data_IF_923629019220
#
_entry.id   IF_923629019220
#
_cell.length_a   1.000
_cell.length_b   1.000
_cell.length_c   1.000
_cell.angle_alpha   90.00
_cell.angle_beta   90.00
_cell.angle_gamma   90.00
#
_symmetry.space_group_name_H-M   'P 1'
#
loop_
_entity.id
_entity.type
_entity.pdbx_description
1 polymer ?
#
# COMPACT_ATOMS: atom_id res chain seq x y z
N UNK A 1 16.64 13.40 -0.34
CA UNK A 1 17.96 14.20 -0.40
C UNK A 1 17.27 15.27 -0.24
N UNK A 2 16.37 16.60 -0.46
CA UNK A 2 16.57 17.81 -0.10
C UNK A 2 16.72 17.68 1.54
N UNK A 3 15.50 16.91 2.01
CA UNK A 3 15.39 16.92 3.65
C UNK A 3 16.63 16.68 4.11
N UNK A 4 17.17 15.36 3.63
CA UNK A 4 18.47 14.99 4.48
C UNK A 4 19.56 16.35 4.65
N UNK A 5 19.46 16.79 3.33
CA UNK A 5 20.65 17.90 3.25
C UNK A 5 19.93 19.02 4.03
N UNK A 6 19.03 19.29 4.79
CA UNK A 6 18.27 20.31 5.44
C UNK A 6 18.45 20.14 6.74
N UNK A 7 18.20 18.51 7.23
CA UNK A 7 18.21 18.77 8.70
C UNK A 7 18.95 17.62 8.99
N UNK A 8 20.20 16.95 8.01
CA UNK A 8 20.81 16.38 8.47
C UNK A 8 20.66 14.72 8.25
N UNK A 9 21.76 13.73 7.83
CA UNK A 9 21.17 12.53 7.14
C UNK A 9 21.40 11.52 8.51
N UNK A 10 21.82 12.23 9.67
CA UNK A 10 21.39 11.07 10.98
C UNK A 10 20.57 11.13 11.46
N UNK A 11 19.87 12.49 11.36
CA UNK A 11 17.91 13.13 11.89
C UNK A 11 16.77 12.21 10.99
N UNK A 12 17.12 11.95 9.23
CA UNK A 12 16.10 11.75 8.38
C UNK A 12 16.24 10.30 8.16
N UNK A 13 15.13 9.79 7.68
CA UNK A 13 15.01 8.22 7.34
C UNK A 13 13.49 7.89 7.06
N UNK A 14 13.55 7.05 5.87
CA UNK A 14 11.65 6.53 5.48
C UNK A 14 11.38 5.63 6.22
N UNK A 15 10.37 4.77 6.57
CA UNK A 15 9.59 4.27 7.39
C UNK A 15 9.14 3.25 6.93
N UNK A 16 9.74 1.97 7.52
CA UNK A 16 9.28 0.57 7.68
C UNK A 16 7.99 0.11 7.43
N UNK A 17 7.97 -0.51 6.19
CA UNK A 17 6.21 -1.19 6.09
C UNK A 17 6.48 -2.59 6.23
N UNK A 18 5.70 -3.05 6.84
CA UNK A 18 5.35 -4.88 6.99
C UNK A 18 4.57 -5.32 6.04
N UNK A 19 5.17 -5.91 4.87
CA UNK A 19 4.31 -6.98 4.61
C UNK A 19 3.44 -8.16 5.04
N UNK A 20 2.61 -8.01 5.26
CA UNK A 20 1.88 -9.59 6.23
C UNK A 20 1.13 -10.29 5.17
N UNK A 21 0.82 -11.72 5.50
CA UNK A 21 0.51 -12.81 4.46
C UNK A 21 -1.28 -12.27 4.43
N UNK A 22 -1.55 -11.52 3.67
CA UNK A 22 -3.48 -11.48 3.69
C UNK A 22 -4.19 -12.38 3.42
N UNK A 23 -5.27 -12.56 3.52
CA UNK A 23 -6.18 -13.86 3.19
C UNK A 23 -5.64 -14.35 1.82
N UNK A 24 -6.11 -13.45 0.76
CA UNK A 24 -5.63 -13.49 -0.62
C UNK A 24 -4.23 -14.48 -0.84
N UNK A 25 -3.51 -13.81 -0.43
CA UNK A 25 -1.89 -14.16 -0.47
C UNK A 25 -1.41 -15.33 0.07
N UNK A 26 -1.79 -15.67 1.25
CA UNK A 26 -1.54 -17.08 1.77
C UNK A 26 -2.76 -18.29 1.15
N UNK A 27 -3.32 -18.01 0.95
CA UNK A 27 -4.38 -19.14 -0.12
C UNK A 27 -3.62 -19.52 -1.29
N UNK A 28 -3.34 -18.51 -2.18
CA UNK A 28 -2.58 -18.88 -3.65
C UNK A 28 -1.20 -19.56 -3.22
N UNK A 29 -0.06 -18.82 -2.24
CA UNK A 29 0.89 -19.12 -1.70
C UNK A 29 1.05 -20.46 -1.23
N UNK A 30 -0.03 -20.99 -0.42
CA UNK A 30 0.03 -21.92 -0.17
C UNK A 30 -0.35 -23.45 -0.63
N UNK A 31 -1.02 -22.71 -1.52
CA UNK A 31 -1.77 -23.96 -2.82
C UNK A 31 -0.79 -24.03 -3.99
N UNK A 32 0.08 -23.20 -3.96
CA UNK A 32 1.14 -23.14 -5.01
C UNK A 32 2.47 -24.04 -4.23
N UNK A 33 2.38 -24.08 -2.99
CA UNK A 33 3.22 -25.10 -2.10
C UNK A 33 3.00 -26.42 -2.10
N UNK A 34 1.63 -26.80 -2.01
CA UNK A 34 0.69 -28.10 -2.44
C UNK A 34 0.85 -28.69 -3.65
N UNK A 35 1.23 -27.61 -4.46
CA UNK A 35 0.76 -27.74 -6.21
C UNK A 35 -0.49 -28.24 -6.56
N UNK A 36 -1.57 -27.39 -6.27
CA UNK A 36 -2.22 -27.42 -5.86
C UNK A 36 -2.93 -26.40 -7.70
N UNK A 37 -3.52 -27.17 -8.60
CA UNK A 37 -3.88 -26.52 -9.78
C UNK A 37 -4.32 -24.89 -9.32
N UNK A 38 -3.42 -23.83 -10.33
CA UNK A 38 -3.28 -22.47 -10.54
C UNK A 38 -5.36 -21.86 -10.46
N UNK A 39 -5.94 -22.44 -11.24
CA UNK A 39 -7.15 -21.86 -11.50
C UNK A 39 -8.28 -22.48 -10.53
N UNK A 40 -7.91 -23.14 -9.76
CA UNK A 40 -8.74 -23.87 -8.55
C UNK A 40 -8.59 -22.96 -7.19
N UNK A 41 -7.34 -22.77 -6.88
CA UNK A 41 -6.46 -21.77 -6.01
C UNK A 41 -6.94 -20.43 -6.46
N UNK A 42 -6.81 -19.81 -7.28
CA UNK A 42 -7.56 -18.85 -7.91
C UNK A 42 -8.78 -18.42 -7.86
N UNK A 43 -9.54 -19.44 -8.10
CA UNK A 43 -11.17 -19.23 -6.86
C UNK A 43 -11.39 -19.12 -6.11
N UNK A 44 -10.65 -19.83 -5.66
CA UNK A 44 -11.16 -19.99 -4.39
C UNK A 44 -10.89 -18.35 -3.49
N UNK A 45 -9.54 -18.00 -4.30
CA UNK A 45 -9.00 -16.68 -3.69
C UNK A 45 -9.76 -15.42 -4.09
N UNK A 46 -10.23 -15.62 -5.42
CA UNK A 46 -11.19 -14.40 -5.80
C UNK A 46 -12.36 -14.29 -5.13
N UNK A 47 -13.27 -15.49 -4.36
CA UNK A 47 -14.19 -15.49 -3.05
C UNK A 47 -14.32 -14.49 -2.07
N UNK A 48 -12.70 -14.54 -2.04
CA UNK A 48 -12.50 -13.59 -0.68
C UNK A 48 -12.66 -11.71 -1.09
N UNK A 49 -13.36 -11.46 0.17
CA UNK A 49 -13.95 -9.84 -0.26
C UNK A 49 -12.40 -8.91 -0.18
N UNK A 50 -12.79 -8.23 -0.74
CA UNK A 50 -11.74 -6.69 -0.60
C UNK A 50 -12.95 -5.77 -0.60
N UNK A 51 -12.65 -5.05 0.64
CA UNK A 51 -13.31 -3.99 1.01
C UNK A 51 -12.36 -3.12 1.27
N UNK A 52 -11.89 -1.33 0.46
CA UNK A 52 -11.10 -0.85 1.05
C UNK A 52 -11.30 -0.28 2.86
N UNK A 53 -9.99 -0.03 3.73
CA UNK A 53 -9.72 0.32 4.98
C UNK A 53 -10.08 -0.58 5.66
N UNK A 54 -10.94 -2.42 5.19
CA UNK A 54 -11.14 -3.47 5.61
C UNK A 54 -10.21 -4.52 5.23
N UNK A 55 -9.75 -5.19 6.63
CA UNK A 55 -8.82 -6.29 6.50
C UNK A 55 -9.33 -7.49 7.38
N UNK A 56 -9.87 -8.32 5.61
CA UNK A 56 -10.74 -9.48 5.60
C UNK A 56 -9.63 -10.49 5.93
N UNK A 57 -9.81 -10.91 6.92
CA UNK A 57 -9.41 -12.57 7.48
C UNK A 57 -9.92 -13.33 6.56
N UNK A 58 -9.28 -14.54 6.39
CA UNK A 58 -10.15 -16.30 6.43
C UNK A 58 -11.22 -16.31 6.89
N UNK A 59 -11.14 -15.88 8.59
CA UNK A 59 -12.73 -16.56 9.13
C UNK A 59 -13.68 -15.00 8.60
N UNK A 60 -12.93 -13.85 8.47
CA UNK A 60 -14.54 -13.49 8.21
C UNK A 60 -14.71 -13.53 7.01
N UNK A 61 -13.63 -13.42 5.53
CA UNK A 61 -14.55 -14.27 4.48
C UNK A 61 -15.34 -14.88 4.32
N UNK A 62 -15.16 -16.47 5.09
CA UNK A 62 -16.28 -17.37 5.66
C UNK A 62 -17.44 -17.20 5.84
N UNK A 63 -17.57 -16.00 6.85
CA UNK A 63 -19.13 -15.05 7.68
C UNK A 63 -19.34 -14.13 6.77
N UNK A 64 -18.81 -13.90 5.42
CA UNK A 64 -19.25 -12.86 4.64
C UNK A 64 -20.06 -13.49 3.18
N UNK A 65 -19.23 -14.42 2.55
CA UNK A 65 -19.27 -14.86 1.46
C UNK A 65 -19.56 -16.59 1.76
N UNK A 66 -20.84 -17.12 1.60
CA UNK A 66 -21.11 -18.30 1.91
C UNK A 66 -20.56 -19.34 0.21
N UNK A 67 -20.33 -18.33 -0.55
CA UNK A 67 -19.63 -19.42 -1.98
C UNK A 67 -18.22 -19.86 -1.52
N UNK A 68 -17.40 -18.87 -0.78
CA UNK A 68 -16.10 -19.14 -0.03
C UNK A 68 -16.33 -19.83 1.05
N UNK A 69 -17.08 -19.97 2.32
CA UNK A 69 -17.37 -21.21 3.04
C UNK A 69 -17.24 -22.47 2.41
N UNK A 70 -18.55 -22.21 1.69
CA UNK A 70 -18.52 -23.62 1.28
C UNK A 70 -17.89 -24.19 0.56
N UNK A 71 -16.62 -23.70 -0.42
CA UNK A 71 -15.90 -24.08 -1.26
C UNK A 71 -14.34 -24.23 -0.38
N UNK A 72 -14.53 -23.66 0.87
CA UNK A 72 -13.17 -23.89 1.30
C UNK A 72 -13.52 -25.17 2.58
N UNK A 73 -14.86 -25.18 2.46
CA UNK A 73 -15.16 -26.21 3.38
C UNK A 73 -14.40 -27.87 2.83
N UNK A 74 -14.16 -28.30 1.24
CA UNK A 74 -14.42 -29.03 0.91
C UNK A 74 -13.33 -30.20 1.15
N UNK A 75 -13.12 -31.08 0.77
CA UNK A 75 -12.22 -32.01 1.23
C UNK A 75 -10.43 -31.76 0.81
N UNK A 76 -10.51 -32.03 -0.58
CA UNK A 76 -9.61 -30.96 -1.16
C UNK A 76 -8.81 -30.00 -0.87
N UNK A 77 -9.82 -29.24 -0.72
CA UNK A 77 -9.40 -27.78 0.33
C UNK A 77 -9.12 -27.86 1.89
N UNK A 78 -9.02 -28.89 2.12
CA UNK A 78 -9.06 -28.47 4.25
C UNK A 78 -7.68 -28.50 4.40
N UNK A 79 -6.40 -29.27 3.52
CA UNK A 79 -4.92 -28.78 3.68
C UNK A 79 -4.17 -27.55 3.76
N UNK A 80 -5.03 -26.71 2.42
CA UNK A 80 -4.77 -26.09 1.89
C UNK A 80 -4.82 -24.61 3.53
N UNK A 81 -6.70 -25.13 3.88
CA UNK A 81 -7.11 -23.93 4.30
C UNK A 81 -6.58 -23.88 5.80
N UNK A 82 -5.96 -24.91 6.23
CA UNK A 82 -5.68 -25.50 8.09
C UNK A 82 -4.14 -24.55 7.35
N UNK A 83 -3.11 -24.64 7.00
CA UNK A 83 -1.91 -24.39 6.68
C UNK A 83 -2.05 -22.22 6.26
N UNK A 84 -3.22 -22.00 5.31
CA UNK A 84 -3.36 -21.04 5.29
C UNK A 84 -3.90 -20.13 6.47
N UNK A 85 -4.49 -20.52 7.47
CA UNK A 85 -5.44 -19.90 8.64
C UNK A 85 -4.15 -19.60 9.98
N UNK A 86 -2.77 -20.80 9.89
CA UNK A 86 -1.91 -20.61 10.66
C UNK A 86 -1.12 -19.67 10.03
N UNK A 87 -0.85 -19.34 8.61
CA UNK A 87 -0.12 -18.27 8.11
C UNK A 87 -0.13 -17.01 7.85
N UNK A 88 -1.93 -16.89 7.98
CA UNK A 88 -2.12 -15.88 7.75
C UNK A 88 -1.82 -14.46 8.61
N UNK A 89 -1.91 -13.16 8.45
CA UNK A 89 -0.81 -12.36 9.10
C UNK A 89 0.07 -12.24 9.26
N UNK A 90 1.11 -13.27 9.72
CA UNK A 90 2.24 -13.53 9.13
C UNK A 90 3.42 -12.81 8.11
N UNK A 91 4.04 -11.77 9.03
CA UNK A 91 5.55 -10.58 8.20
C UNK A 91 6.02 -11.60 7.47
N UNK A 92 5.87 -11.18 6.09
CA UNK A 92 6.41 -11.80 5.15
C UNK A 92 7.77 -11.07 4.58
N UNK A 93 7.53 -9.82 4.27
CA UNK A 93 8.77 -9.05 3.68
C UNK A 93 8.45 -7.48 4.74
N UNK A 94 9.92 -6.99 3.79
CA UNK A 94 9.87 -5.60 5.03
C UNK A 94 10.28 -4.71 3.53
N UNK A 95 8.95 -3.85 3.26
CA UNK A 95 8.77 -2.54 2.31
C UNK A 95 8.87 -1.33 3.03
N UNK A 96 9.34 -0.11 2.08
CA UNK A 96 9.65 1.34 2.65
C UNK A 96 8.36 1.66 2.78
N UNK A 97 7.70 2.94 3.25
CA UNK A 97 6.38 3.59 3.11
C UNK A 97 7.03 4.44 1.91
N UNK A 98 5.76 4.78 1.22
CA UNK A 98 6.10 5.37 -0.77
C UNK A 98 6.09 6.56 -0.48
N UNK A 99 5.88 7.58 0.92
CA UNK A 99 5.99 9.26 0.91
C UNK A 99 6.27 9.31 2.56
N UNK A 100 6.19 8.25 3.44
CA UNK A 100 6.42 8.93 4.82
C UNK A 100 7.77 8.68 5.28
N UNK A 101 8.09 9.77 5.59
CA UNK A 101 9.71 10.43 5.80
C UNK A 101 9.50 10.60 7.96
N UNK A 102 11.07 10.39 8.43
CA UNK A 102 10.97 10.77 9.78
C UNK A 102 12.06 11.86 9.67
N UNK A 103 11.96 12.96 10.57
CA UNK A 103 12.75 14.02 10.78
C UNK A 103 12.68 14.09 12.17
N UNK A 104 13.59 13.58 12.99
CA UNK A 104 14.07 13.74 14.23
C UNK A 104 14.88 15.15 14.80
N UNK A 105 14.50 15.27 15.96
CA UNK A 105 15.04 17.08 16.13
C UNK A 105 16.66 16.66 16.82
N UNK A 106 17.15 15.49 16.35
CA UNK A 106 18.93 14.33 17.00
C UNK A 106 18.58 13.65 15.96
N UNK A 107 19.52 13.01 16.59
CA UNK A 107 19.85 11.50 15.91
C UNK A 107 18.40 10.54 15.64
N UNK A 108 18.33 10.40 14.82
CA UNK A 108 16.88 8.79 14.72
C UNK A 108 17.20 7.88 15.40
N UNK A 109 18.40 7.22 15.85
CA UNK A 109 18.94 6.20 17.05
C UNK A 109 18.99 6.33 18.11
N UNK A 110 18.00 7.54 18.71
CA UNK A 110 18.11 7.90 19.95
C UNK A 110 16.93 8.31 20.43
N UNK A 111 15.77 7.20 18.75
CA UNK A 111 14.36 7.38 19.41
C UNK A 111 13.95 5.61 18.93
N UNK A 112 14.76 5.48 17.48
CA UNK A 112 14.29 4.04 16.89
C UNK A 112 15.39 3.40 16.14
N UNK A 113 15.21 1.83 16.64
CA UNK A 113 16.84 1.29 15.67
C UNK A 113 16.74 1.72 14.21
N UNK A 114 17.59 1.65 13.30
CA UNK A 114 17.56 1.81 11.79
C UNK A 114 17.62 0.01 10.72
N UNK A 115 17.15 0.35 9.79
CA UNK A 115 17.27 -0.78 9.24
C UNK A 115 17.66 -0.26 7.97
N UNK A 116 18.64 -0.85 6.88
CA UNK A 116 19.22 -1.08 5.79
C UNK A 116 19.08 -2.57 5.27
N UNK A 117 18.57 -2.56 4.03
CA UNK A 117 19.01 -3.86 3.67
C UNK A 117 20.30 -4.30 2.83
N UNK A 118 20.26 -3.12 2.12
CA UNK A 118 21.33 -3.30 1.06
C UNK A 118 22.80 -2.21 1.45
N UNK A 119 22.88 -2.07 2.48
CA UNK A 119 24.34 -0.79 2.62
C UNK A 119 24.16 0.47 1.86
N UNK A 120 22.96 1.04 1.70
CA UNK A 120 23.08 2.21 0.79
C UNK A 120 21.93 3.18 1.77
N UNK A 121 22.81 4.11 1.97
CA UNK A 121 22.60 5.31 3.27
C UNK A 121 21.19 6.12 2.74
N UNK A 122 20.80 5.64 1.75
CA UNK A 122 19.53 6.63 0.86
C UNK A 122 18.24 5.08 1.02
N UNK A 123 18.30 4.06 1.61
CA UNK A 123 17.49 3.01 1.51
C UNK A 123 17.38 2.54 2.85
N UNK A 124 17.92 3.54 4.33
CA UNK A 124 17.83 3.44 5.64
C UNK A 124 15.93 3.78 5.86
N UNK A 125 15.32 2.87 6.64
CA UNK A 125 14.74 2.95 7.08
C UNK A 125 14.30 2.67 8.74
N UNK A 126 13.21 3.27 9.53
CA UNK A 126 13.02 2.84 10.77
C UNK A 126 12.63 1.39 11.14
N UNK A 127 13.24 0.79 12.39
CA UNK A 127 12.58 -0.30 12.20
C UNK A 127 11.03 -0.66 12.97
N UNK A 128 10.58 0.61 13.33
CA UNK A 128 9.23 0.59 14.12
C UNK A 128 8.22 1.33 12.26
N UNK A 129 6.93 0.93 12.94
CA UNK A 129 5.67 0.95 11.49
C UNK A 129 5.41 2.55 11.92
N UNK A 130 4.69 3.06 10.95
CA UNK A 130 4.21 4.18 11.00
C UNK A 130 3.30 4.67 12.50
N UNK A 131 2.87 3.54 13.20
CA UNK A 131 2.14 3.85 14.20
C UNK A 131 3.16 3.89 15.55
N UNK A 132 3.95 2.87 15.46
CA UNK A 132 4.72 2.73 16.36
C UNK A 132 6.10 4.23 16.50
N UNK A 133 6.25 4.53 15.44
CA UNK A 133 7.52 5.87 15.10
C UNK A 133 6.82 6.72 15.94
N UNK A 134 5.37 7.04 15.99
CA UNK A 134 4.28 7.92 16.46
C UNK A 134 4.30 8.00 18.25
N UNK A 135 4.01 6.72 18.79
CA UNK A 135 4.33 6.02 19.67
C UNK A 135 5.08 6.74 20.90
N UNK A 136 6.89 6.69 19.81
CA UNK A 136 7.88 6.86 20.71
C UNK A 136 8.35 8.78 20.81
N UNK A 137 7.25 9.33 19.72
CA UNK A 137 7.43 10.93 19.97
C UNK A 137 7.60 11.56 18.79
N UNK A 138 8.10 10.21 17.60
CA UNK A 138 8.93 11.12 16.05
C UNK A 138 7.36 11.22 15.59
N UNK A 139 7.63 12.80 14.55
CA UNK A 139 6.83 12.90 13.75
C UNK A 139 7.24 12.53 12.31
N UNK A 140 5.76 11.77 11.71
CA UNK A 140 6.11 11.68 10.52
C UNK A 140 5.85 12.80 9.05
N UNK A 141 6.17 12.92 8.27
CA UNK A 141 5.88 13.63 7.29
C UNK A 141 5.84 13.34 5.84
N UNK A 142 4.74 13.27 5.40
CA UNK A 142 3.96 12.36 4.45
C UNK A 142 4.13 13.61 3.15
N UNK A 143 5.27 12.92 2.00
CA UNK A 143 5.51 13.35 0.92
C UNK A 143 5.34 12.75 -0.71
N UNK A 144 4.05 13.05 -0.88
CA UNK A 144 3.64 11.39 -1.54
C UNK A 144 2.96 12.84 -2.77
N UNK A 145 3.74 13.03 -3.97
CA UNK A 145 3.46 13.46 -4.76
C UNK A 145 2.19 12.40 -5.60
N UNK A 146 1.18 13.50 -6.23
CA UNK A 146 0.30 13.55 -7.34
C UNK A 146 0.00 13.48 -8.62
N UNK A 147 1.09 12.40 -9.30
CA UNK A 147 1.08 12.49 -11.15
C UNK A 147 0.06 13.01 -11.76
N UNK A 148 -1.19 13.24 -11.27
CA UNK A 148 -2.18 13.56 -11.57
C UNK A 148 -2.30 15.24 -11.99
N UNK A 149 -1.99 15.92 -10.77
CA UNK A 149 -1.87 17.47 -10.69
C UNK A 149 -0.65 17.72 -11.93
N UNK A 150 0.14 17.05 -12.08
CA UNK A 150 0.91 17.21 -13.04
C UNK A 150 0.57 16.96 -14.67
N UNK A 151 -0.01 16.32 -15.06
CA UNK A 151 -0.92 16.17 -15.80
C UNK A 151 -2.45 17.16 -15.95
N UNK A 152 -2.95 17.51 -15.31
CA UNK A 152 -3.56 18.86 -15.06
C UNK A 152 -2.92 20.19 -15.52
N UNK A 153 -1.73 20.30 -14.63
CA UNK A 153 -0.86 21.18 -14.85
C UNK A 153 -0.60 21.20 -16.30
N UNK A 154 0.09 20.39 -16.91
CA UNK A 154 0.33 20.08 -18.24
C UNK A 154 -1.12 20.63 -19.32
N UNK A 155 -1.81 20.34 -19.24
CA UNK A 155 -3.14 20.09 -19.56
C UNK A 155 -3.41 21.40 -19.83
N UNK A 156 -3.74 22.90 -18.70
CA UNK A 156 -3.53 23.94 -18.79
C UNK A 156 -2.75 24.49 -19.64
N UNK A 157 -1.35 24.37 -19.50
CA UNK A 157 -0.11 24.95 -20.16
C UNK A 157 -0.53 24.78 -21.82
N UNK A 158 -0.89 23.69 -22.37
CA UNK A 158 -1.19 23.49 -23.48
C UNK A 158 -2.54 23.94 -24.32
N UNK A 159 -3.68 24.42 -23.05
CA UNK A 159 -4.65 24.93 -23.90
C UNK A 159 -3.80 26.79 -24.12
N UNK A 160 -3.28 27.02 -22.71
CA UNK A 160 -2.91 28.18 -23.15
C UNK A 160 -2.00 28.20 -24.16
N UNK A 161 -1.42 27.44 -24.96
CA UNK A 161 -0.54 27.56 -26.21
C UNK A 161 -1.39 27.39 -27.41
N UNK A 162 -2.13 26.56 -27.40
CA UNK A 162 -3.37 26.05 -28.64
C UNK A 162 -4.63 27.39 -28.76
N UNK A 163 -4.85 28.00 -27.25
CA UNK A 163 -5.89 28.96 -27.42
C UNK A 163 -5.15 30.49 -26.82
N UNK A 164 -4.31 31.48 -26.83
CA UNK A 164 -3.60 32.30 -26.84
C UNK A 164 -4.77 33.44 -26.34
N UNK A 165 -4.87 34.01 -25.33
CA UNK A 165 -5.80 34.78 -24.39
C UNK A 165 -6.94 34.20 -24.52
N UNK A 166 -7.20 32.89 -24.28
CA UNK A 166 -8.33 32.55 -23.00
C UNK A 166 -7.78 32.08 -21.61
N UNK A 167 -8.32 32.68 -21.34
CA UNK A 167 -8.12 32.48 -19.23
C UNK A 167 -8.89 31.19 -18.94
N UNK A 168 -7.83 29.67 -19.29
CA UNK A 168 -8.51 28.95 -18.41
C UNK A 168 -7.94 28.38 -17.06
N UNK A 169 -9.07 28.39 -15.98
CA UNK A 169 -8.64 27.72 -15.26
C UNK A 169 -9.97 26.64 -14.51
N UNK A 170 -8.59 25.93 -13.53
CA UNK A 170 -8.99 24.44 -13.53
C UNK A 170 -9.98 24.51 -12.40
N UNK A 171 -10.43 25.71 -11.74
CA UNK A 171 -11.31 25.72 -10.46
C UNK A 171 -12.60 26.08 -11.37
N UNK A 172 -13.35 26.34 -12.58
CA UNK A 172 -14.16 27.28 -13.00
C UNK A 172 -14.36 25.72 -14.16
N UNK A 173 -13.87 24.56 -13.89
CA UNK A 173 -14.48 23.09 -14.76
C UNK A 173 -16.09 22.98 -14.29
N UNK A 174 -16.90 22.93 -14.78
CA UNK A 174 -18.37 22.17 -14.47
C UNK A 174 -17.66 20.76 -14.70
N UNK A 175 -18.18 20.54 -12.95
CA UNK A 175 -17.97 18.94 -12.64
C UNK A 175 -19.45 17.77 -12.89
N UNK A 176 -20.57 18.62 -13.48
CA UNK A 176 -21.49 17.82 -13.96
C UNK A 176 -21.87 18.22 -15.29
N UNK A 177 -21.22 18.59 -16.01
CA UNK A 177 -21.15 18.27 -17.57
C UNK A 177 -21.46 17.39 -17.99
N UNK A 178 -22.44 17.07 -18.88
CA UNK A 178 -23.06 15.86 -19.08
C UNK A 178 -22.19 15.21 -20.69
N UNK A 179 -22.08 16.03 -20.97
CA UNK A 179 -21.27 15.71 -22.82
C UNK A 179 -20.15 15.18 -22.39
N UNK A 180 -18.77 15.49 -21.79
CA UNK A 180 -17.69 15.34 -20.93
C UNK A 180 -18.26 13.80 -20.28
N UNK A 181 -18.77 13.88 -19.01
CA UNK A 181 -19.58 12.72 -18.57
C UNK A 181 -19.78 11.64 -19.19
N UNK A 182 -20.43 11.63 -20.35
CA UNK A 182 -20.49 10.19 -21.43
C UNK A 182 -19.47 9.38 -22.30
N UNK A 183 -18.08 10.61 -21.89
CA UNK A 183 -17.10 9.79 -22.77
C UNK A 183 -16.02 8.79 -21.41
N UNK A 184 -16.78 8.56 -20.05
CA UNK A 184 -16.83 7.34 -19.07
C UNK A 184 -17.80 6.22 -19.09
#
# INVERSE_FOLDING_TARGET
EYVKRVYGADAVSQIVTFGAMGAKAVVRDVGRVLNMGYNEVDRLAKLIPQKPGLDVTLEKAAEMEPDFAALAAQPEHKELMSYAKELEGITRNLGMHAGGVLIAPGKLTDFCPLYNADGRPENTVSQYDKKDVENVGLVKFDFLGLTTLTILGKAVEYIDRLHPGEHFELERIPVDDKETLKLF
#
